data_IF_056465555239
#
_entry.id   IF_056465555239
#
_cell.length_a   1.000
_cell.length_b   1.000
_cell.length_c   1.000
_cell.angle_alpha   90.00
_cell.angle_beta   90.00
_cell.angle_gamma   90.00
#
_symmetry.space_group_name_H-M   'P 1'
#
loop_
_entity.id
_entity.type
_entity.pdbx_description
1 polymer ?
#
# COMPACT_ATOMS: atom_id res chain seq x y z
N UNK A 1 -28.85 26.74 -10.28
CA UNK A 1 -27.61 26.32 -9.52
C UNK A 1 -27.76 25.46 -8.76
N UNK A 2 -27.34 24.33 -8.37
CA UNK A 2 -27.55 23.41 -7.21
C UNK A 2 -27.60 24.23 -6.23
N UNK A 3 -27.99 24.03 -4.99
CA UNK A 3 -27.16 24.70 -3.91
C UNK A 3 -26.17 23.70 -3.28
N UNK A 4 -25.11 24.58 -3.09
CA UNK A 4 -23.88 24.14 -2.43
C UNK A 4 -24.32 22.90 -1.32
N UNK A 5 -24.93 22.81 -0.97
CA UNK A 5 -25.47 21.26 0.10
C UNK A 5 -25.76 20.46 -0.02
N UNK A 6 -26.06 20.06 -1.47
CA UNK A 6 -26.17 18.63 -1.91
C UNK A 6 -25.09 17.85 -3.06
N UNK A 7 -24.16 18.76 -3.12
CA UNK A 7 -22.92 18.20 -3.79
C UNK A 7 -21.73 17.17 -2.81
N UNK A 8 -21.44 16.30 -3.40
CA UNK A 8 -20.35 14.94 -2.44
C UNK A 8 -19.32 15.81 -1.90
N UNK A 9 -19.22 15.53 -0.87
CA UNK A 9 -17.72 16.08 -0.06
C UNK A 9 -16.60 16.14 -1.05
N UNK A 10 -15.76 16.65 -1.42
CA UNK A 10 -14.19 16.43 -2.26
C UNK A 10 -13.53 15.63 -1.16
N UNK A 11 -13.27 14.53 -2.17
CA UNK A 11 -11.70 13.55 -1.53
C UNK A 11 -10.63 13.62 -1.81
N UNK A 12 -10.86 13.25 -3.34
CA UNK A 12 -9.69 13.34 -4.51
C UNK A 12 -8.86 14.81 -4.54
N UNK A 13 -7.34 14.63 -4.13
CA UNK A 13 -6.39 15.98 -4.38
C UNK A 13 -6.70 16.53 -5.38
N UNK A 14 -6.68 15.93 -6.61
CA UNK A 14 -6.46 16.52 -7.89
C UNK A 14 -7.63 17.09 -8.43
N UNK A 15 -8.72 16.95 -7.58
CA UNK A 15 -10.28 17.75 -8.14
C UNK A 15 -9.93 18.95 -7.24
N UNK A 16 -9.32 18.98 -6.23
CA UNK A 16 -9.74 20.12 -5.40
C UNK A 16 -8.91 21.99 -6.50
N UNK A 17 -9.39 22.54 -6.07
CA UNK A 17 -8.77 24.20 -6.75
C UNK A 17 -7.77 24.84 -5.77
N UNK A 18 -6.92 25.02 -5.66
CA UNK A 18 -5.90 25.79 -4.57
C UNK A 18 -6.85 26.16 -3.53
N UNK A 19 -7.52 27.36 -3.65
CA UNK A 19 -8.64 27.81 -2.83
C UNK A 19 -8.66 26.65 -1.63
N UNK A 20 -9.40 25.56 -2.04
CA UNK A 20 -10.40 24.62 -1.28
C UNK A 20 -9.11 23.53 -0.99
N UNK A 21 -7.77 23.17 -1.14
CA UNK A 21 -6.79 22.87 -0.85
C UNK A 21 -6.50 23.94 0.53
N UNK A 22 -6.64 24.83 0.53
CA UNK A 22 -6.32 26.01 1.75
C UNK A 22 -7.14 25.56 3.00
N UNK A 23 -8.41 25.53 2.42
CA UNK A 23 -9.95 24.86 3.33
C UNK A 23 -9.57 23.69 3.98
N UNK A 24 -8.67 22.87 3.16
CA UNK A 24 -8.38 21.07 3.72
C UNK A 24 -7.43 21.30 4.48
N UNK A 25 -6.53 21.96 4.64
CA UNK A 25 -5.59 22.60 5.64
C UNK A 25 -6.17 22.98 6.92
N UNK A 26 -6.90 23.69 6.89
CA UNK A 26 -7.17 24.60 7.95
C UNK A 26 -8.56 23.65 8.90
N UNK A 27 -8.93 22.68 7.32
CA UNK A 27 -9.77 21.07 8.28
C UNK A 27 -8.90 19.90 9.12
N UNK A 28 -7.62 20.20 9.10
CA UNK A 28 -6.32 19.59 9.28
C UNK A 28 -6.81 17.70 9.35
N UNK A 29 -6.86 17.98 7.36
CA UNK A 29 -7.29 16.57 6.87
C UNK A 29 -5.46 15.43 6.89
N UNK A 30 -5.77 14.47 6.88
CA UNK A 30 -4.64 14.19 6.75
C UNK A 30 -4.48 13.71 5.26
N UNK A 31 -3.44 13.57 4.41
CA UNK A 31 -3.06 13.16 3.62
C UNK A 31 -2.50 11.98 3.21
N UNK A 32 -3.17 10.97 2.64
CA UNK A 32 -3.36 9.75 2.22
C UNK A 32 -2.49 9.30 0.93
N UNK A 33 -1.24 9.01 0.57
CA UNK A 33 -0.62 8.54 -0.39
C UNK A 33 -0.67 7.15 -0.86
N UNK A 34 -0.93 6.46 -1.92
CA UNK A 34 -0.79 4.96 -2.04
C UNK A 34 0.36 5.12 -2.73
N UNK A 35 1.09 3.87 -2.88
CA UNK A 35 2.46 3.92 -3.21
C UNK A 35 2.47 2.27 -3.91
N UNK A 36 2.60 2.16 -4.84
CA UNK A 36 2.43 0.83 -4.94
C UNK A 36 4.02 0.27 -6.32
N UNK A 37 3.69 -0.17 -6.96
CA UNK A 37 4.77 -0.36 -8.32
C UNK A 37 4.02 -0.92 -9.50
N UNK A 38 4.69 -1.19 -10.59
CA UNK A 38 4.34 -1.91 -11.86
C UNK A 38 5.47 -2.66 -12.35
N UNK A 39 4.85 -4.15 -11.58
CA UNK A 39 5.50 -5.09 -11.77
C UNK A 39 4.96 -6.69 -11.58
N UNK A 40 5.55 -7.70 -12.82
CA UNK A 40 5.03 -8.73 -12.24
C UNK A 40 4.18 -9.36 -11.31
N UNK A 41 3.07 -10.08 -11.38
CA UNK A 41 2.50 -10.70 -10.74
C UNK A 41 1.95 -12.49 -11.02
N UNK A 42 3.25 -13.02 -11.53
CA UNK A 42 2.74 -14.19 -12.04
C UNK A 42 1.66 -13.96 -13.43
N UNK A 43 1.20 -15.11 -14.02
CA UNK A 43 0.66 -15.17 -15.32
C UNK A 43 -0.68 -14.64 -15.19
N UNK A 44 -1.40 -14.48 -13.76
CA UNK A 44 -2.88 -14.31 -13.62
C UNK A 44 -3.24 -12.71 -13.26
N UNK A 45 -2.45 -12.27 -12.49
CA UNK A 45 -2.91 -10.91 -12.56
C UNK A 45 -1.90 -9.55 -13.23
N UNK A 46 -2.52 -8.53 -13.23
CA UNK A 46 -2.31 -7.60 -13.79
C UNK A 46 -0.66 -7.43 -13.29
N UNK A 47 -0.19 -5.85 -14.20
CA UNK A 47 1.34 -5.89 -13.31
C UNK A 47 1.11 -4.78 -12.80
N UNK A 48 -0.61 -3.76 -12.88
CA UNK A 48 -0.17 -2.76 -11.86
C UNK A 48 -1.64 -3.05 -10.23
N UNK A 49 -0.91 -4.68 -9.84
CA UNK A 49 -1.80 -5.20 -8.53
C UNK A 49 -1.57 -4.48 -7.28
N UNK A 50 -0.10 -4.12 -6.98
CA UNK A 50 0.14 -3.13 -6.03
C UNK A 50 -0.42 -1.67 -5.65
N UNK A 51 -0.48 -1.22 -6.84
CA UNK A 51 -0.85 0.11 -7.38
C UNK A 51 -2.32 0.38 -7.21
N UNK A 52 -3.19 -0.75 -7.35
CA UNK A 52 -4.70 -1.11 -7.18
C UNK A 52 -4.98 -1.26 -6.35
N UNK A 53 -4.46 -2.43 -5.28
CA UNK A 53 -4.96 -2.55 -3.74
C UNK A 53 -4.50 -1.44 -3.19
N UNK A 54 -3.09 -0.69 -3.12
CA UNK A 54 -2.87 0.15 -2.25
C UNK A 54 -3.62 1.78 -2.49
N UNK A 55 -4.68 1.86 -3.82
CA UNK A 55 -5.29 2.99 -4.48
C UNK A 55 -6.73 2.54 -3.62
N UNK A 56 -7.02 1.35 -3.83
CA UNK A 56 -8.74 1.18 -3.77
C UNK A 56 -9.18 1.27 -1.86
N UNK A 57 -7.72 0.22 -1.21
CA UNK A 57 -7.91 0.56 0.02
C UNK A 57 -7.88 1.52 0.82
N UNK A 58 -7.42 2.94 0.13
CA UNK A 58 -7.04 3.99 0.65
C UNK A 58 -8.65 4.61 0.10
N UNK A 59 -8.94 4.37 -1.20
CA UNK A 59 -9.82 5.36 -1.75
C UNK A 59 -11.08 5.29 -1.19
N UNK A 60 -11.27 4.06 -0.26
CA UNK A 60 -12.83 3.19 0.00
C UNK A 60 -12.71 3.57 1.33
N UNK A 61 -11.69 3.86 2.34
CA UNK A 61 -11.33 4.79 3.76
C UNK A 61 -11.66 5.66 3.68
N UNK A 62 -10.76 6.56 2.73
CA UNK A 62 -11.58 7.95 2.56
C UNK A 62 -12.22 8.59 2.51
N UNK A 63 -12.75 8.14 1.53
CA UNK A 63 -14.43 8.18 0.82
C UNK A 63 -15.64 7.82 2.14
N UNK A 64 -15.30 7.09 3.29
CA UNK A 64 -15.79 7.09 4.55
C UNK A 64 -15.69 8.41 5.44
N UNK A 65 -14.66 9.14 5.22
CA UNK A 65 -14.68 10.12 6.25
C UNK A 65 -13.64 11.49 5.07
N UNK A 66 -14.51 12.14 4.63
CA UNK A 66 -13.76 12.86 3.44
C UNK A 66 -14.01 14.01 3.64
N UNK A 67 -14.08 14.21 4.77
CA UNK A 67 -13.98 15.91 5.76
C UNK A 67 -12.43 15.65 6.52
N UNK A 68 -12.25 14.30 6.63
CA UNK A 68 -10.99 14.41 7.54
C UNK A 68 -10.10 13.81 6.61
N UNK A 69 -9.67 13.13 5.93
CA UNK A 69 -8.81 12.71 5.10
C UNK A 69 -8.88 13.14 3.51
N UNK A 70 -7.71 13.24 2.48
CA UNK A 70 -7.55 13.19 1.44
C UNK A 70 -6.80 12.74 0.54
N UNK A 71 -7.40 12.04 0.03
CA UNK A 71 -6.83 10.72 -1.44
C UNK A 71 -5.97 11.47 -2.02
N UNK A 72 -4.29 10.87 -2.43
CA UNK A 72 -3.32 11.77 -3.34
C UNK A 72 -3.61 10.73 -3.97
N UNK A 73 -3.44 11.44 -5.62
CA UNK A 73 -2.65 10.47 -6.36
C UNK A 73 -1.79 9.46 -6.05
N UNK A 74 -1.61 8.52 -7.02
CA UNK A 74 -0.77 6.90 -6.56
C UNK A 74 0.31 7.18 -7.21
N UNK A 75 1.43 6.69 -6.35
CA UNK A 75 2.71 6.67 -7.16
C UNK A 75 2.75 5.25 -7.58
N UNK A 76 3.48 5.34 -8.79
CA UNK A 76 3.19 3.97 -9.90
C UNK A 76 3.85 3.73 -10.17
N UNK A 77 5.19 4.19 -9.50
CA UNK A 77 6.73 3.44 -10.38
C UNK A 77 7.25 3.86 -8.57
N UNK A 78 7.96 2.87 -8.56
CA UNK A 78 8.77 2.46 -7.57
C UNK A 78 10.01 1.23 -7.74
N UNK A 79 10.65 0.73 -6.17
CA UNK A 79 11.48 0.17 -5.93
C UNK A 79 11.65 -1.71 -6.68
N UNK A 80 11.45 -1.93 -7.64
CA UNK A 80 11.04 -3.44 -8.11
C UNK A 80 12.45 -3.82 -8.99
N UNK A 81 13.85 -3.55 -8.58
CA UNK A 81 14.87 -4.32 -9.81
C UNK A 81 14.92 -5.66 -9.70
N UNK A 82 14.83 -5.73 -8.89
CA UNK A 82 14.74 -7.76 -8.75
C UNK A 82 13.80 -8.95 -9.62
N UNK A 83 12.35 -7.78 -9.65
CA UNK A 83 11.63 -8.56 -10.84
C UNK A 83 12.01 -8.11 -12.21
N UNK A 84 12.74 -7.87 -12.96
CA UNK A 84 13.04 -7.28 -14.40
C UNK A 84 13.93 -8.09 -14.96
N UNK A 85 13.74 -9.23 -14.49
CA UNK A 85 13.43 -10.82 -15.04
C UNK A 85 12.31 -11.13 -15.41
N UNK A 86 11.41 -10.56 -14.86
CA UNK A 86 9.78 -11.01 -16.15
C UNK A 86 9.56 -9.53 -16.64
N UNK A 87 9.10 -9.92 -18.23
CA UNK A 87 8.58 -8.34 -19.47
C UNK A 87 7.37 -7.81 -18.53
N UNK A 88 7.41 -6.75 -18.32
CA UNK A 88 6.31 -5.87 -18.06
C UNK A 88 6.71 -4.80 -16.94
N UNK A 89 7.63 -5.05 -16.13
CA UNK A 89 7.99 -4.78 -14.68
C UNK A 89 9.15 -3.25 -14.99
N UNK A 90 8.51 -2.57 -14.59
CA UNK A 90 9.41 -1.20 -14.44
C UNK A 90 9.48 -0.75 -13.14
N UNK A 91 11.07 -0.56 -13.02
CA UNK A 91 11.75 -0.47 -11.71
C UNK A 91 12.31 1.25 -12.07
N UNK A 92 12.66 1.77 -10.62
CA UNK A 92 13.06 3.01 -10.32
C UNK A 92 14.12 2.72 -9.54
N UNK A 93 15.15 3.39 -9.57
CA UNK A 93 16.35 3.53 -8.36
C UNK A 93 15.90 3.85 -6.99
N UNK A 94 16.64 2.87 -5.92
CA UNK A 94 15.94 3.17 -4.80
C UNK A 94 16.40 5.13 -4.49
N UNK A 95 17.37 5.59 -4.41
CA UNK A 95 17.38 7.10 -3.94
C UNK A 95 16.79 7.96 -4.52
N UNK A 96 16.64 7.43 -5.80
CA UNK A 96 15.78 8.24 -7.09
C UNK A 96 13.92 7.85 -6.40
N UNK A 97 13.77 6.56 -6.12
CA UNK A 97 12.51 6.58 -5.24
C UNK A 97 12.07 7.04 -4.10
N UNK A 98 12.93 7.36 -3.27
CA UNK A 98 13.10 8.22 -1.99
C UNK A 98 13.02 9.01 -2.21
N UNK A 99 13.87 9.94 -2.85
CA UNK A 99 13.49 11.61 -2.76
C UNK A 99 12.35 11.96 -3.95
N UNK A 100 11.81 11.27 -4.65
CA UNK A 100 10.64 11.41 -5.11
C UNK A 100 9.44 11.07 -4.23
N UNK A 101 9.24 10.58 -3.75
CA UNK A 101 8.81 10.20 -2.07
C UNK A 101 8.59 10.99 -1.14
N UNK A 102 9.74 11.70 -0.90
CA UNK A 102 10.62 12.77 0.01
C UNK A 102 9.70 14.31 -0.60
N UNK A 103 9.97 14.61 -1.92
CA UNK A 103 9.81 15.91 -2.23
C UNK A 103 7.97 15.91 -2.17
N UNK A 104 7.45 15.05 -2.61
CA UNK A 104 6.02 15.05 -2.64
C UNK A 104 5.50 15.72 -1.32
N UNK A 105 6.17 14.89 -0.02
CA UNK A 105 5.37 14.83 1.01
C UNK A 105 6.42 16.44 1.91
N UNK A 106 7.21 16.69 1.39
CA UNK A 106 8.07 18.28 1.49
C UNK A 106 6.99 19.15 0.48
N UNK A 107 6.66 18.77 -0.01
CA UNK A 107 5.19 19.70 -1.18
C UNK A 107 3.92 20.29 -0.27
N UNK A 108 3.43 18.71 0.33
CA UNK A 108 1.89 18.90 1.01
C UNK A 108 2.75 19.49 2.37
N UNK A 109 3.35 19.10 2.76
CA UNK A 109 4.44 20.12 4.25
C UNK A 109 3.96 21.30 4.24
N UNK A 110 4.46 21.93 2.91
CA UNK A 110 4.99 23.43 2.48
C UNK A 110 3.63 24.13 2.17
N UNK A 111 2.54 23.45 1.96
CA UNK A 111 1.32 23.87 1.72
C UNK A 111 0.44 23.84 2.73
N UNK A 112 0.92 23.07 4.23
CA UNK A 112 0.59 23.46 5.80
C UNK A 112 -0.17 22.41 6.05
N UNK A 113 0.00 20.92 5.65
CA UNK A 113 -0.76 19.44 6.21
C UNK A 113 0.34 18.80 7.08
N UNK A 114 -0.22 18.88 7.82
CA UNK A 114 0.82 18.16 9.13
C UNK A 114 0.63 17.02 9.10
N UNK A 115 0.16 16.07 8.54
CA UNK A 115 -0.18 14.37 8.57
C UNK A 115 -0.27 13.87 7.68
N UNK A 116 0.67 12.78 7.35
CA UNK A 116 1.06 12.81 5.88
C UNK A 116 0.72 10.92 5.99
N UNK A 117 -0.07 10.07 5.78
CA UNK A 117 -0.06 8.33 5.61
C UNK A 117 0.37 7.73 3.92
N UNK A 118 1.89 7.04 3.84
CA UNK A 118 1.98 6.84 2.50
C UNK A 118 1.29 5.24 3.12
N UNK A 119 0.62 4.85 2.04
CA UNK A 119 -0.47 3.33 2.46
C UNK A 119 0.60 2.45 0.99
N UNK A 120 1.40 1.69 1.81
CA UNK A 120 2.25 0.40 1.04
C UNK A 120 1.41 -0.64 0.22
N UNK A 121 1.89 -0.89 -1.27
CA UNK A 121 1.34 -1.99 -2.03
C UNK A 121 1.96 -2.94 -2.62
N UNK A 122 3.41 -2.78 -2.29
CA UNK A 122 4.50 -3.24 -2.30
C UNK A 122 5.47 -3.83 -1.57
N UNK A 123 5.90 -4.87 -1.02
CA UNK A 123 6.91 -5.41 -0.07
C UNK A 123 8.03 -4.80 -0.12
N UNK A 124 9.12 -4.39 -1.16
CA UNK A 124 10.57 -3.80 -1.52
C UNK A 124 10.08 -2.37 -0.83
N UNK A 125 9.22 -1.93 -0.88
CA UNK A 125 9.15 -0.40 -1.06
C UNK A 125 9.37 -0.02 0.33
N UNK A 126 8.94 -0.98 1.40
CA UNK A 126 9.25 -0.78 3.10
C UNK A 126 10.56 -0.27 3.65
N UNK A 127 11.53 -0.92 2.98
CA UNK A 127 12.42 0.28 3.78
C UNK A 127 12.69 1.71 3.04
N UNK A 128 12.50 1.94 1.73
CA UNK A 128 12.51 3.27 1.37
C UNK A 128 11.46 3.81 1.16
N UNK A 129 10.27 3.46 1.82
CA UNK A 129 9.25 4.43 2.71
C UNK A 129 9.59 4.75 3.75
N UNK A 130 10.12 3.85 4.54
CA UNK A 130 10.52 4.49 6.19
C UNK A 130 11.58 5.57 6.12
N UNK A 131 12.48 5.58 5.25
CA UNK A 131 13.43 5.90 4.97
C UNK A 131 12.95 7.71 4.55
N UNK A 132 11.88 7.77 3.18
CA UNK A 132 11.05 8.88 3.01
C UNK A 132 10.06 9.65 4.47
N UNK A 133 9.52 8.24 4.80
CA UNK A 133 8.69 9.44 6.09
C UNK A 133 9.38 9.65 7.02
N UNK A 134 10.87 9.03 7.77
CA UNK A 134 12.01 9.91 7.86
C UNK A 134 12.11 10.80 7.84
N UNK A 135 12.46 11.24 6.10
CA UNK A 135 13.18 12.50 5.69
C UNK A 135 12.12 13.49 5.69
N UNK A 136 10.94 13.24 5.18
CA UNK A 136 9.41 14.26 5.73
C UNK A 136 9.70 15.11 6.97
N UNK A 137 9.67 14.13 7.81
CA UNK A 137 9.36 14.12 9.13
C UNK A 137 10.62 15.43 9.82
N UNK A 138 11.53 14.81 9.14
CA UNK A 138 12.71 15.94 10.03
C UNK A 138 13.09 17.00 9.12
N UNK A 139 12.48 17.00 8.10
CA UNK A 139 13.22 17.83 7.31
C UNK A 139 11.80 19.32 7.03
N UNK A 140 10.45 18.88 7.77
CA UNK A 140 9.35 19.59 7.92
C UNK A 140 8.32 19.71 9.02
N UNK A 141 7.68 20.52 9.38
CA UNK A 141 7.07 20.11 10.53
C UNK A 141 5.43 19.13 10.60
N UNK A 142 5.42 18.47 9.53
CA UNK A 142 4.43 16.97 9.49
C UNK A 142 5.02 15.85 9.83
N UNK A 143 4.43 15.51 10.13
CA UNK A 143 4.51 13.97 10.49
C UNK A 143 4.65 12.85 9.39
N UNK A 144 4.98 12.20 9.52
CA UNK A 144 4.78 11.37 7.57
C UNK A 144 4.80 9.99 8.29
N UNK A 145 4.06 8.50 8.48
CA UNK A 145 3.34 7.61 8.47
C UNK A 145 3.46 6.58 7.39
N UNK A 146 3.90 5.33 7.86
CA UNK A 146 4.27 4.44 6.56
C UNK A 146 2.53 2.67 7.05
N UNK A 147 2.33 2.48 6.07
CA UNK A 147 1.61 1.78 6.42
C UNK A 147 1.61 0.24 5.31
N UNK A 148 1.77 -1.03 4.88
CA UNK A 148 1.51 -1.91 4.24
C UNK A 148 0.45 -2.17 4.38
N UNK A 149 -0.73 -2.23 3.27
CA UNK A 149 -2.01 -2.45 3.51
C UNK A 149 -2.29 -3.79 4.37
N UNK A 150 -1.89 -4.67 3.91
CA UNK A 150 -1.47 -5.81 4.44
C UNK A 150 -1.55 -6.60 5.98
N UNK A 151 -0.68 -5.46 6.82
CA UNK A 151 -0.62 -5.72 8.02
C UNK A 151 -1.59 -4.90 8.91
N UNK A 152 -2.56 -4.54 8.21
CA UNK A 152 -3.62 -3.73 8.82
C UNK A 152 -4.72 -5.05 8.65
N UNK A 153 -5.03 -6.17 8.39
CA UNK A 153 -5.62 -7.60 8.33
C UNK A 153 -5.37 -8.47 9.80
N UNK A 154 -6.49 -7.92 10.27
CA UNK A 154 -6.51 -8.95 11.66
C UNK A 154 -6.54 -10.04 11.74
N UNK A 155 -5.21 -10.30 12.78
CA UNK A 155 -4.54 -12.08 12.40
C UNK A 155 -5.25 -12.69 12.37
N UNK A 156 -6.58 -13.18 13.20
CA UNK A 156 -7.37 -14.14 13.38
C UNK A 156 -8.70 -14.39 12.16
N UNK A 157 -9.00 -12.83 11.63
CA UNK A 157 -9.74 -13.07 10.47
C UNK A 157 -7.92 -13.86 8.99
N UNK A 158 -7.01 -13.57 9.17
CA UNK A 158 -6.03 -14.25 8.03
C UNK A 158 -6.06 -15.54 7.97
N UNK A 159 -6.08 -16.01 9.38
CA UNK A 159 -5.69 -17.27 10.24
C UNK A 159 -6.95 -17.93 9.55
N UNK A 160 -8.26 -17.73 10.06
CA UNK A 160 -9.30 -18.42 9.37
C UNK A 160 -9.61 -18.57 7.83
N UNK A 161 -9.29 -16.96 7.08
CA UNK A 161 -9.73 -17.66 5.45
C UNK A 161 -8.55 -18.00 4.98
N UNK A 162 -7.39 -17.99 5.27
CA UNK A 162 -6.23 -18.98 4.61
C UNK A 162 -6.08 -20.55 4.66
N UNK A 163 -5.93 -20.78 3.17
CA UNK A 163 -6.18 -21.92 2.91
C UNK A 163 -4.85 -22.47 2.20
N UNK A 164 -3.81 -21.57 2.40
CA UNK A 164 -2.44 -21.86 1.28
C UNK A 164 -1.45 -22.20 2.58
N UNK A 165 -0.55 -23.17 2.77
CA UNK A 165 0.11 -23.31 3.55
C UNK A 165 1.16 -22.23 4.33
N UNK A 166 1.20 -22.51 5.83
CA UNK A 166 2.55 -20.85 6.03
C UNK A 166 3.61 -21.98 6.21
N UNK A 167 4.79 -21.23 6.14
CA UNK A 167 4.83 -20.25 5.65
C UNK A 167 5.16 -20.70 4.32
N UNK A 168 4.93 -19.16 3.14
CA UNK A 168 5.11 -19.58 1.68
C UNK A 168 4.00 -19.24 0.83
N UNK A 169 2.69 -19.56 1.58
CA UNK A 169 1.40 -19.29 0.51
C UNK A 169 1.08 -18.26 0.32
N UNK A 170 1.02 -17.23 1.26
CA UNK A 170 1.05 -15.79 0.77
C UNK A 170 1.90 -14.86 0.77
N UNK A 171 2.71 -14.65 -0.52
CA UNK A 171 3.90 -14.00 -0.38
C UNK A 171 3.73 -13.16 -1.92
N UNK A 172 3.51 -13.61 -3.17
CA UNK A 172 3.71 -12.59 -4.01
C UNK A 172 3.08 -13.55 -5.46
N UNK A 173 2.05 -12.25 -5.75
CA UNK A 173 1.24 -13.10 -6.43
C UNK A 173 0.38 -14.27 -5.81
N UNK A 174 -0.59 -14.57 -4.90
CA UNK A 174 -0.63 -15.11 -3.43
C UNK A 174 -2.28 -15.39 -3.53
N UNK A 175 -2.44 -15.95 -2.72
CA UNK A 175 -3.90 -16.32 -2.15
C UNK A 175 -4.18 -14.82 -1.76
N UNK A 176 -3.56 -14.15 -0.92
CA UNK A 176 -4.04 -13.08 -0.31
C UNK A 176 -4.39 -12.03 -1.65
N UNK A 177 -3.89 -11.64 -2.33
CA UNK A 177 -3.58 -10.94 -3.83
C UNK A 177 -4.31 -10.96 -4.91
N UNK A 178 -4.20 -12.42 -5.02
CA UNK A 178 -5.42 -12.51 -6.31
C UNK A 178 -6.83 -12.67 -5.51
N UNK A 179 -6.98 -13.33 -4.43
CA UNK A 179 -8.62 -12.50 -3.79
C UNK A 179 -8.88 -11.63 -3.83
N UNK A 180 -7.83 -10.27 -3.36
CA UNK A 180 -8.35 -9.05 -3.11
C UNK A 180 -8.19 -8.36 -4.60
N UNK A 181 -7.45 -8.90 -5.41
CA UNK A 181 -8.09 -8.33 -7.14
C UNK A 181 -9.29 -9.48 -7.68
N UNK A 182 -9.45 -10.20 -7.31
CA UNK A 182 -10.53 -11.00 -7.81
C UNK A 182 -12.03 -10.35 -7.02
N UNK A 183 -12.35 -9.61 -6.32
CA UNK A 183 -13.12 -8.80 -5.36
C UNK A 183 -13.33 -7.51 -6.23
N UNK A 184 -12.06 -6.45 -6.33
CA UNK A 184 -11.69 -5.01 -6.68
C UNK A 184 -11.87 -5.22 -8.25
N UNK A 185 -11.16 -5.64 -8.97
CA UNK A 185 -11.19 -5.67 -10.37
C UNK A 185 -10.79 -7.76 -11.08
N UNK A 186 -12.10 -7.99 -10.32
CA UNK A 186 -12.05 -9.51 -10.96
C UNK A 186 -12.09 -9.62 -12.62
N UNK A 187 -12.08 -8.51 -13.27
CA UNK A 187 -12.16 -8.90 -14.97
C UNK A 187 -10.72 -8.33 -15.24
N UNK A 188 -9.75 -7.97 -14.65
CA UNK A 188 -8.23 -8.42 -14.82
C UNK A 188 -7.70 -9.29 -14.43
N UNK A 189 -8.34 -10.23 -14.11
CA UNK A 189 -7.65 -11.63 -12.86
C UNK A 189 -7.77 -12.66 -14.10
N UNK A 190 -6.58 -13.17 -14.96
CA UNK A 190 -6.73 -14.55 -15.59
C UNK A 190 -6.67 -15.67 -14.78
N UNK A 191 -7.73 -16.05 -13.39
CA UNK A 191 -7.97 -16.73 -12.92
C UNK A 191 -7.65 -18.56 -13.24
N UNK A 192 -8.04 -18.90 -14.49
CA UNK A 192 -6.96 -19.94 -15.45
C UNK A 192 -5.39 -20.53 -15.31
N UNK A 193 -5.12 -19.39 -15.49
CA UNK A 193 -3.95 -18.99 -15.05
C UNK A 193 -3.08 -19.22 -14.01
N UNK A 194 -3.72 -19.11 -12.70
CA UNK A 194 -3.16 -18.97 -12.08
C UNK A 194 -2.47 -20.87 -11.62
N UNK A 195 -1.18 -20.48 -10.82
CA UNK A 195 -0.40 -21.58 -10.20
C UNK A 195 0.42 -21.29 -9.41
N UNK A 196 0.23 -22.08 -8.40
CA UNK A 196 1.20 -22.46 -7.37
C UNK A 196 2.53 -22.74 -7.59
N UNK A 197 3.64 -22.02 -7.12
CA UNK A 197 4.95 -21.73 -7.24
C UNK A 197 5.19 -21.44 -6.16
N UNK A 198 6.33 -22.36 -5.11
CA UNK A 198 6.55 -22.04 -3.66
C UNK A 198 8.03 -22.84 -3.73
N UNK A 199 8.88 -21.96 -4.14
CA UNK A 199 10.62 -22.99 -4.51
C UNK A 199 11.76 -22.53 -3.74
N UNK A 200 11.17 -22.13 -2.60
CA UNK A 200 12.73 -21.48 -1.71
C UNK A 200 12.38 -22.25 -0.34
N UNK A 201 13.33 -22.69 0.53
CA UNK A 201 13.31 -23.56 0.94
C UNK A 201 13.19 -22.75 2.70
N UNK A 202 12.01 -23.06 2.80
CA UNK A 202 12.07 -22.13 4.27
C UNK A 202 12.82 -22.87 5.43
N UNK A 203 13.95 -22.10 6.14
CA UNK A 203 14.54 -22.07 7.80
C UNK A 203 13.99 -21.43 8.44
N UNK A 204 14.26 -22.01 10.16
CA UNK A 204 14.00 -21.18 11.31
C UNK A 204 13.97 -19.39 10.77
N UNK A 205 15.62 -19.47 10.28
CA UNK A 205 15.95 -18.10 10.38
C UNK A 205 15.31 -17.52 8.58
N UNK A 206 14.65 -17.94 7.88
CA UNK A 206 14.30 -17.61 6.59
C UNK A 206 13.16 -18.06 5.82
N UNK A 207 11.89 -17.69 6.06
CA UNK A 207 10.77 -17.85 5.21
C UNK A 207 9.89 -16.58 4.34
N UNK A 208 9.24 -16.83 3.51
CA UNK A 208 8.50 -15.71 3.09
C UNK A 208 7.05 -16.13 3.04
N UNK A 209 6.41 -14.73 3.67
CA UNK A 209 5.12 -14.47 3.77
C UNK A 209 4.45 -13.23 4.35
N UNK A 210 3.32 -12.57 3.57
CA UNK A 210 2.85 -11.44 4.32
C UNK A 210 2.33 -11.27 5.75
N UNK A 211 2.24 -12.66 6.46
CA UNK A 211 1.13 -12.96 7.98
C UNK A 211 2.47 -12.55 8.45
N UNK A 212 3.88 -12.84 8.32
CA UNK A 212 4.46 -12.71 9.53
C UNK A 212 5.84 -12.49 8.71
N UNK A 213 7.05 -11.63 9.36
CA UNK A 213 8.01 -11.37 9.04
C UNK A 213 9.12 -12.23 9.21
N UNK A 214 10.01 -12.95 8.41
CA UNK A 214 10.92 -13.75 8.63
C UNK A 214 12.46 -13.10 9.41
N UNK A 215 13.07 -13.47 10.25
CA UNK A 215 14.03 -12.97 11.33
C UNK A 215 15.06 -12.74 9.83
N UNK A 216 15.46 -12.98 9.06
CA UNK A 216 16.90 -12.28 8.09
C UNK A 216 15.83 -12.54 6.68
N UNK A 217 16.39 -11.49 6.17
CA UNK A 217 15.93 -11.04 5.02
C UNK A 217 16.74 -11.34 4.18
N UNK A 218 16.61 -12.13 2.93
CA UNK A 218 17.91 -12.50 2.04
C UNK A 218 17.19 -11.43 0.56
N UNK A 219 18.10 -10.87 0.33
CA UNK A 219 18.13 -10.47 -1.20
C UNK A 219 18.80 -11.18 -2.34
N UNK A 220 17.27 -11.41 -3.18
CA UNK A 220 17.69 -12.31 -4.49
C UNK A 220 17.12 -11.77 -5.56
N UNK A 221 16.90 -12.17 -6.78
CA UNK A 221 16.47 -12.00 -7.72
C UNK A 221 15.29 -12.79 -7.52
N UNK A 222 14.06 -12.54 -8.47
CA UNK A 222 12.80 -13.13 -8.34
C UNK A 222 12.97 -14.28 -8.88
N UNK A 223 13.76 -14.30 -10.27
CA UNK A 223 14.01 -15.47 -10.94
C UNK A 223 14.06 -16.62 -10.52
N UNK A 224 15.24 -16.53 -9.17
CA UNK A 224 15.87 -17.65 -8.44
C UNK A 224 14.59 -17.85 -7.21
N UNK A 225 13.89 -17.35 -7.48
CA UNK A 225 12.45 -18.13 -6.16
C UNK A 225 11.10 -18.65 -7.05
N UNK A 226 11.24 -17.99 -8.31
CA UNK A 226 9.79 -18.54 -8.85
C UNK A 226 10.25 -19.02 -10.45
N UNK A 227 9.84 -19.56 -11.04
CA UNK A 227 9.17 -19.49 -12.55
C UNK A 227 8.23 -19.05 -13.32
N UNK A 228 7.23 -19.31 -12.55
CA UNK A 228 6.64 -18.13 -12.68
C UNK A 228 6.12 -16.82 -12.58
N UNK A 229 7.07 -16.68 -11.72
CA UNK A 229 6.71 -14.75 -11.02
C UNK A 229 5.85 -14.98 -9.96
N UNK A 230 5.16 -16.33 -9.68
CA UNK A 230 4.25 -16.21 -8.92
C UNK A 230 5.39 -17.01 -7.28
N UNK A 231 5.15 -16.44 -6.06
CA UNK A 231 5.42 -16.90 -4.86
C UNK A 231 4.51 -16.99 -3.94
N UNK A 232 3.59 -18.39 -4.00
CA UNK A 232 2.35 -18.75 -2.99
C UNK A 232 1.62 -19.60 -3.79
N UNK A 233 0.41 -19.75 -3.32
CA UNK A 233 -0.92 -20.11 -3.76
C UNK A 233 -2.18 -19.93 -4.24
N UNK A 234 -2.25 -18.95 -5.06
CA UNK A 234 -3.10 -18.47 -5.69
C UNK A 234 -4.35 -19.01 -6.40
N UNK A 235 -4.13 -20.26 -6.33
CA UNK A 235 -5.51 -21.51 -6.83
C UNK A 235 -6.19 -21.93 -5.09
N UNK A 236 -5.97 -21.04 -4.10
CA UNK A 236 -6.90 -21.03 -2.81
C UNK A 236 -7.39 -19.72 -3.08
N UNK A 237 -7.44 -18.84 -3.87
CA UNK A 237 -7.92 -17.60 -3.89
C UNK A 237 -9.13 -17.59 -3.94
N UNK A 238 -10.72 -16.65 -3.45
CA UNK A 238 -11.73 -16.58 -3.92
C UNK A 238 -12.23 -15.01 -3.71
N UNK A 239 -13.10 -14.70 -4.65
CA UNK A 239 -13.32 -13.69 -4.72
C UNK A 239 -14.10 -12.96 -2.96
N UNK A 240 -14.95 -14.31 -2.76
CA UNK A 240 -15.62 -13.96 -0.50
C UNK A 240 -14.29 -13.69 -0.02
N UNK A 241 -13.57 -14.12 -0.13
CA UNK A 241 -12.09 -13.76 0.79
C UNK A 241 -11.62 -12.68 0.43
N UNK A 242 -11.14 -12.10 -0.80
CA UNK A 242 -11.02 -10.63 -1.19
C UNK A 242 -11.85 -9.69 -0.77
N UNK A 243 -13.01 -10.41 -0.75
CA UNK A 243 -14.59 -9.29 0.02
C UNK A 243 -13.98 -9.32 1.45
N UNK A 244 -13.88 -10.09 2.16
CA UNK A 244 -13.67 -9.69 4.09
C UNK A 244 -12.21 -9.23 4.23
N UNK A 245 -11.35 -9.56 3.32
CA UNK A 245 -9.94 -8.88 3.24
C UNK A 245 -10.16 -7.38 3.14
N UNK A 246 -10.58 -6.73 2.19
CA UNK A 246 -10.84 -5.52 1.73
C UNK A 246 -11.52 -4.95 2.95
N UNK A 247 -12.80 -5.25 3.17
CA UNK A 247 -13.89 -4.67 4.62
C UNK A 247 -13.04 -4.44 5.72
N UNK A 248 -12.27 -5.26 6.09
CA UNK A 248 -11.71 -5.33 7.21
C UNK A 248 -10.49 -4.69 7.17
N UNK A 249 -9.71 -4.94 6.38
CA UNK A 249 -8.56 -3.46 5.99
C UNK A 249 -9.28 -2.14 5.73
N UNK A 250 -9.94 -1.70 5.08
CA UNK A 250 -10.70 -0.99 5.03
C UNK A 250 -11.35 0.20 6.35
N UNK A 251 -11.93 -1.13 7.27
CA UNK A 251 -12.56 -0.90 8.56
C UNK A 251 -10.93 -0.17 9.14
N UNK A 252 -9.56 -1.01 9.54
CA UNK A 252 -8.78 -0.68 10.23
C UNK A 252 -8.02 0.55 9.98
N UNK A 253 -7.87 0.96 8.22
CA UNK A 253 -7.63 2.08 7.81
C UNK A 253 -8.50 3.09 8.30
N UNK A 254 -9.98 3.16 8.40
CA UNK A 254 -10.64 4.28 9.29
C UNK A 254 -10.51 4.71 10.21
N UNK A 255 -10.19 3.83 11.06
CA UNK A 255 -9.38 3.54 12.68
C UNK A 255 -8.25 4.16 12.69
N UNK A 256 -7.46 3.78 12.04
CA UNK A 256 -5.69 4.85 12.03
C UNK A 256 -5.82 5.98 11.41
N UNK A 257 -7.04 6.37 10.60
CA UNK A 257 -6.95 7.70 10.16
C UNK A 257 -7.29 8.63 10.91
N UNK A 258 -8.38 7.94 11.98
CA UNK A 258 -8.89 8.63 13.43
C UNK A 258 -7.83 9.16 13.93
N UNK A 259 -7.30 8.09 14.31
CA UNK A 259 -6.10 8.02 15.64
C UNK A 259 -5.16 9.04 15.29
N UNK A 260 -4.61 8.80 13.91
CA UNK A 260 -3.44 9.94 12.97
C UNK A 260 -3.91 10.96 12.92
N UNK A 261 -5.18 11.09 12.73
CA UNK A 261 -5.55 12.89 12.25
C UNK A 261 -5.85 13.57 14.12
N UNK A 262 -6.08 12.86 15.25
CA UNK A 262 -6.15 12.83 16.74
C UNK A 262 -5.01 13.14 17.23
N UNK A 263 -4.19 12.74 16.47
CA UNK A 263 -2.43 12.40 17.49
C UNK A 263 -1.68 13.85 17.23
N UNK A 264 -1.07 14.80 18.39
CA UNK A 264 -0.82 15.84 18.76
C UNK A 264 0.60 15.91 18.26
N UNK A 265 1.21 16.36 17.50
CA UNK A 265 2.50 17.06 17.35
C UNK A 265 2.72 18.02 18.45
N UNK A 266 3.81 17.20 19.13
CA UNK A 266 4.49 17.95 20.18
C UNK A 266 5.77 18.94 19.15
N UNK A 267 5.89 19.90 19.58
CA UNK A 267 7.15 20.95 19.68
C UNK A 267 8.65 19.89 19.83
N UNK A 268 9.40 20.07 18.81
CA UNK A 268 10.31 19.97 19.01
C UNK A 268 11.30 20.50 20.22
N UNK A 269 11.98 19.46 21.04
CA UNK A 269 13.25 20.03 22.49
C UNK A 269 14.56 19.35 21.89
N UNK A 270 15.32 20.92 21.68
CA UNK A 270 16.94 20.57 20.91
C UNK A 270 17.29 20.54 23.00
N UNK A 271 18.21 19.95 23.12
CA UNK A 271 18.95 19.47 24.21
C UNK A 271 20.17 20.05 23.98
N UNK A 272 20.46 20.26 23.19
CA UNK A 272 21.90 21.04 23.08
C UNK A 272 22.20 22.49 23.57
#
# INVERSE_FOLDING_TARGET
MPQKHDMPQKYRYEEFTWPEIREAVAQNRVCVLPVGTVEQHGPHLPLVTDVLTATEMSRLAVERMPAEAILMPSVYYAFNVHHLDFPGTIAVEGDTFINYVTDIGKSLAHHGFRKILLVNGHGSNVPFLDIAARNITNQTEAICAMVPWWSLIPKDLLKQLRESEFPGGMAHGCELETSVLLYLRGDLVQFEKATKDINFQSTEFFYWDLAAPSPVFFQEWFSRYSKTGTVGDPTKATREKGQKFVEAVVERMVALLKEFRAREIRPRVDHH
#
